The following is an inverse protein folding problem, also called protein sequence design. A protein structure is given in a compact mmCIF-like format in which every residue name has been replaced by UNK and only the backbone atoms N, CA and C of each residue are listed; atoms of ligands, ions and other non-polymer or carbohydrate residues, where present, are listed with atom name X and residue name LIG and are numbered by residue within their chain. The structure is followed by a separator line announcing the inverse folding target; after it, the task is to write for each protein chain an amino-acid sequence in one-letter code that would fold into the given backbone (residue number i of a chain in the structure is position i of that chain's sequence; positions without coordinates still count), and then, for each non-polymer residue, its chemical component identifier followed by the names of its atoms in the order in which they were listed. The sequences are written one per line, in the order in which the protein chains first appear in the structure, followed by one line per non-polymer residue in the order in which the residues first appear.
data_IF_013642356258
#
_entry.id   IF_013642356258
#
_cell.length_a   1.000
_cell.length_b   1.000
_cell.length_c   1.000
_cell.angle_alpha   90.00
_cell.angle_beta   90.00
_cell.angle_gamma   90.00
#
_symmetry.space_group_name_H-M   'P 1'
#
loop_
_entity.id
_entity.type
_entity.pdbx_description
1 polymer ?
#
# COMPACT_ATOMS: atom_id res chain seq x y z
N UNK A 1 21.35 -20.97 -0.06
CA UNK A 1 20.99 -19.99 0.45
C UNK A 1 21.19 -18.70 0.00
N UNK A 2 21.28 -18.68 -1.31
CA UNK A 2 21.26 -17.04 -2.13
C UNK A 2 20.01 -16.75 -3.06
N UNK A 3 18.88 -17.59 -2.68
CA UNK A 3 17.60 -17.18 -3.66
C UNK A 3 16.88 -16.05 -2.53
N UNK A 4 17.51 -15.49 -1.27
CA UNK A 4 17.48 -14.30 -0.80
C UNK A 4 17.24 -12.92 -2.07
N UNK A 5 18.47 -12.61 -2.43
CA UNK A 5 19.17 -11.86 -3.32
C UNK A 5 19.24 -11.81 -5.04
N UNK A 6 17.61 -12.75 -5.03
CA UNK A 6 17.45 -13.13 -6.53
C UNK A 6 16.00 -11.92 -6.37
N UNK A 7 16.00 -10.78 -6.86
CA UNK A 7 15.01 -9.71 -6.99
C UNK A 7 13.71 -10.28 -7.91
N UNK A 8 13.37 -11.61 -8.00
CA UNK A 8 12.52 -12.50 -8.91
C UNK A 8 11.40 -12.74 -8.00
N UNK A 9 11.33 -11.75 -6.68
CA UNK A 9 9.96 -11.61 -6.23
C UNK A 9 9.48 -10.52 -5.82
N UNK A 10 8.71 -9.89 -6.30
CA UNK A 10 8.70 -8.20 -5.85
C UNK A 10 8.12 -8.18 -3.97
N UNK A 11 9.29 -7.50 -3.10
CA UNK A 11 8.77 -7.62 -1.71
C UNK A 11 8.30 -6.39 -1.55
N UNK A 12 8.65 -5.19 -2.13
CA UNK A 12 7.89 -3.87 -1.78
C UNK A 12 6.05 -4.48 -1.29
N UNK A 13 5.64 -4.86 -2.78
CA UNK A 13 4.25 -5.05 -2.71
C UNK A 13 3.97 -5.68 -1.06
N UNK A 14 4.56 -6.74 -0.73
CA UNK A 14 4.24 -7.78 0.54
C UNK A 14 4.28 -6.55 1.45
N UNK A 15 5.31 -5.71 1.78
CA UNK A 15 6.05 -4.81 2.66
C UNK A 15 4.96 -4.00 2.77
N UNK A 16 4.28 -3.31 1.89
CA UNK A 16 3.61 -2.12 1.49
C UNK A 16 1.91 -2.78 2.53
N UNK A 17 1.85 -4.13 2.32
CA UNK A 17 0.42 -5.30 2.62
C UNK A 17 0.47 -5.44 4.68
N UNK A 18 1.69 -5.24 4.56
CA UNK A 18 2.19 -5.23 6.35
C UNK A 18 2.02 -4.00 6.51
N UNK A 19 2.27 -2.76 6.21
CA UNK A 19 2.26 -1.31 6.82
C UNK A 19 0.63 -0.50 6.50
N UNK A 20 0.02 -1.53 5.66
CA UNK A 20 -1.29 -1.39 5.53
C UNK A 20 -2.13 -1.65 6.86
N UNK A 21 -1.96 -3.20 7.12
CA UNK A 21 -2.27 -3.60 8.70
C UNK A 21 -2.06 -2.73 9.28
N UNK A 22 -0.95 -2.50 9.93
CA UNK A 22 -0.49 -1.07 11.19
C UNK A 22 -1.33 -0.11 10.67
N UNK A 23 -1.45 0.20 9.68
CA UNK A 23 -2.22 1.70 8.93
C UNK A 23 -3.60 1.98 9.52
N UNK A 24 -4.44 0.30 9.40
CA UNK A 24 -5.66 0.35 9.99
C UNK A 24 -5.56 0.31 11.53
N UNK A 25 -4.97 -0.13 12.09
CA UNK A 25 -4.64 -0.51 13.48
C UNK A 25 -4.58 0.64 13.88
N UNK A 26 -3.69 1.36 13.73
CA UNK A 26 -3.78 2.55 14.10
C UNK A 26 -4.85 3.68 13.63
N UNK A 27 -5.46 3.52 12.32
CA UNK A 27 -6.34 4.36 12.51
C UNK A 27 -7.90 3.89 13.23
N UNK A 28 -8.27 2.59 13.77
CA UNK A 28 -8.87 2.25 14.63
C UNK A 28 -8.41 2.56 15.67
N UNK A 29 -7.53 2.59 16.18
CA UNK A 29 -6.94 3.00 18.03
C UNK A 29 -7.60 4.44 17.62
N UNK A 30 -6.63 5.71 16.66
CA UNK A 30 -6.61 6.94 16.96
C UNK A 30 -8.28 7.48 17.01
N UNK A 31 -9.50 6.78 16.11
CA UNK A 31 -10.34 6.65 16.29
C UNK A 31 -11.32 6.64 17.28
N UNK A 32 -10.83 5.55 18.49
CA UNK A 32 -11.68 5.49 19.40
C UNK A 32 -11.11 6.25 20.34
N UNK A 33 -9.82 6.46 20.19
CA UNK A 33 -9.52 7.82 21.20
C UNK A 33 -10.39 8.90 20.82
N UNK A 34 -10.18 9.30 19.80
CA UNK A 34 -10.64 10.96 19.27
C UNK A 34 -12.46 10.73 19.97
N UNK A 35 -13.12 9.46 20.11
CA UNK A 35 -14.64 9.20 20.22
C UNK A 35 -14.58 9.36 21.65
N UNK A 36 -13.62 9.02 22.80
CA UNK A 36 -13.51 8.91 24.29
C UNK A 36 -13.22 10.71 24.36
N UNK A 37 -12.57 11.22 23.92
CA UNK A 37 -12.02 12.79 23.81
C UNK A 37 -13.27 13.60 23.67
N UNK A 38 -13.92 13.17 22.77
CA UNK A 38 -14.98 14.23 22.26
C UNK A 38 -16.21 14.18 23.12
N UNK A 39 -16.71 12.92 23.90
CA UNK A 39 -17.53 12.53 25.29
C UNK A 39 -16.52 12.98 26.73
N UNK A 40 -15.44 13.07 26.79
CA UNK A 40 -14.88 13.65 27.85
C UNK A 40 -14.89 15.42 28.09
N UNK A 41 -15.12 15.82 26.72
CA UNK A 41 -15.05 17.35 26.60
C UNK A 41 -16.43 18.11 26.41
N UNK A 42 -17.60 17.61 26.34
CA UNK A 42 -18.45 17.48 26.40
C UNK A 42 -19.04 17.96 24.68
N UNK A 43 -17.86 17.43 23.63
CA UNK A 43 -18.35 17.62 22.23
C UNK A 43 -19.18 16.94 21.45
N UNK A 44 -19.73 17.63 20.30
CA UNK A 44 -20.44 16.77 19.55
C UNK A 44 -19.36 15.20 18.95
N UNK A 45 -19.55 13.94 19.37
CA UNK A 45 -18.98 12.74 19.13
C UNK A 45 -18.99 12.57 17.37
N UNK A 46 -19.92 13.37 16.64
CA UNK A 46 -19.69 13.05 15.19
C UNK A 46 -18.57 13.42 14.38
N UNK A 47 -17.18 13.81 14.42
CA UNK A 47 -16.06 13.85 13.55
C UNK A 47 -15.33 12.10 14.36
N UNK A 48 -15.41 11.48 15.43
CA UNK A 48 -14.66 10.29 15.27
C UNK A 48 -15.49 9.14 14.62
N UNK A 49 -17.07 9.15 14.72
CA UNK A 49 -17.61 8.34 13.82
C UNK A 49 -17.29 8.38 12.06
N UNK A 50 -17.09 9.77 12.34
CA UNK A 50 -17.18 9.64 10.53
C UNK A 50 -15.31 9.24 9.89
N UNK A 51 -14.24 10.14 10.95
CA UNK A 51 -12.98 9.25 10.72
C UNK A 51 -13.07 7.83 11.20
N UNK A 52 -13.83 7.41 11.68
CA UNK A 52 -13.65 5.65 11.63
C UNK A 52 -14.30 4.76 10.41
N UNK A 53 -15.19 5.62 10.06
CA UNK A 53 -15.48 5.09 8.81
C UNK A 53 -14.85 5.57 7.53
N UNK A 54 -14.36 6.94 7.35
CA UNK A 54 -13.45 7.43 6.50
C UNK A 54 -11.92 7.36 6.15
N UNK A 55 -11.43 7.25 7.33
CA UNK A 55 -10.30 6.37 7.75
C UNK A 55 -10.18 5.67 6.66
N UNK A 56 -10.53 4.56 7.14
CA UNK A 56 -9.84 3.16 6.50
C UNK A 56 -10.00 3.24 5.00
N UNK A 57 -10.90 4.08 4.13
CA UNK A 57 -11.19 3.96 3.06
C UNK A 57 -9.64 5.09 2.59
N UNK A 58 -9.74 6.39 3.29
CA UNK A 58 -8.02 7.09 2.93
C UNK A 58 -7.10 5.82 3.39
N UNK A 59 -7.02 5.08 3.55
CA UNK A 59 -5.17 4.27 3.81
C UNK A 59 -5.79 3.28 2.72
N UNK A 60 -6.82 2.88 2.31
CA UNK A 60 -7.20 1.92 1.63
C UNK A 60 -6.80 2.22 0.41
N UNK A 61 -7.44 3.65 -0.36
CA UNK A 61 -6.91 4.32 -1.86
C UNK A 61 -5.33 4.41 -1.76
N UNK A 62 -4.89 5.00 -0.73
CA UNK A 62 -3.83 5.40 -0.72
C UNK A 62 -2.82 4.12 -0.73
N UNK A 63 -2.84 3.02 -0.02
CA UNK A 63 -1.67 1.82 -0.04
C UNK A 63 -2.09 0.94 -1.69
N UNK A 64 -3.32 1.10 -2.43
CA UNK A 64 -3.78 0.87 -3.80
C UNK A 64 -3.08 1.62 -4.87
N UNK A 65 -3.09 2.94 -4.65
CA UNK A 65 -1.87 3.85 -5.43
C UNK A 65 -0.66 3.21 -5.26
N UNK A 66 -0.06 3.37 -4.08
CA UNK A 66 1.45 2.80 -3.40
C UNK A 66 1.72 1.63 -4.14
N UNK A 67 0.81 0.25 -3.92
CA UNK A 67 1.36 -0.78 -4.82
C UNK A 67 1.25 -0.70 -6.44
N UNK A 68 0.32 -0.25 -6.98
CA UNK A 68 0.55 0.12 -8.06
C UNK A 68 1.38 0.78 -9.04
N UNK A 69 1.79 1.81 -8.46
CA UNK A 69 2.76 2.24 -9.09
C UNK A 69 4.37 1.89 -9.18
N UNK A 70 4.67 1.18 -7.62
CA UNK A 70 5.55 -0.33 -8.35
C UNK A 70 5.15 -1.32 -8.98
N UNK A 71 4.06 -1.64 -8.81
CA UNK A 71 3.80 -2.91 -9.84
C UNK A 71 4.18 -2.33 -11.48
N UNK A 72 3.81 -1.38 -12.09
CA UNK A 72 3.95 -0.35 -13.03
C UNK A 72 5.41 -0.38 -13.45
N UNK A 73 6.28 -0.16 -12.52
CA UNK A 73 7.66 -0.13 -12.79
C UNK A 73 8.65 -1.43 -13.33
N UNK A 74 7.82 -2.73 -12.51
CA UNK A 74 8.36 -3.45 -13.16
C UNK A 74 7.81 -4.20 -14.39
N UNK A 75 6.18 -3.89 -14.50
CA UNK A 75 6.09 -4.09 -16.08
C UNK A 75 7.02 -3.69 -17.25
N UNK A 76 7.25 -2.60 -16.99
CA UNK A 76 7.76 -1.57 -18.21
C UNK A 76 9.47 -2.29 -18.31
N UNK A 77 10.32 -2.79 -16.93
CA UNK A 77 11.71 -3.77 -17.42
C UNK A 77 11.38 -4.94 -17.88
N UNK A 78 10.30 -5.57 -17.57
CA UNK A 78 9.92 -6.96 -18.46
C UNK A 78 9.69 -6.79 -19.99
N UNK A 79 9.13 -5.64 -20.14
CA UNK A 79 8.79 -5.72 -22.22
C UNK A 79 10.16 -4.94 -22.62
N UNK A 80 10.77 -4.29 -21.81
CA UNK A 80 12.36 -4.16 -22.57
C UNK A 80 13.17 -5.43 -22.81
N UNK A 81 12.90 -5.99 -21.68
CA UNK A 81 14.05 -7.45 -22.24
C UNK A 81 13.41 -7.99 -23.11
N UNK A 82 12.19 -8.49 -23.36
CA UNK A 82 11.67 -9.10 -24.65
C UNK A 82 11.46 -8.52 -25.62
N UNK A 83 11.77 -7.03 -25.83
CA UNK A 83 12.20 -6.55 -26.88
C UNK A 83 13.36 -6.76 -27.50
N UNK A 84 14.23 -6.45 -26.29
CA UNK A 84 15.86 -6.85 -26.86
C UNK A 84 15.89 -8.52 -26.85
N UNK A 85 15.13 -9.05 -26.77
CA UNK A 85 15.85 -10.47 -26.95
C UNK A 85 15.00 -11.10 -28.31
N UNK A 86 13.91 -10.30 -28.49
CA UNK A 86 13.41 -10.21 -29.98
C UNK A 86 14.16 -10.13 -30.94
N UNK A 87 14.90 -8.62 -30.85
CA UNK A 87 15.87 -7.96 -31.86
C UNK A 87 17.13 -8.90 -31.68
N UNK A 88 17.53 -9.30 -31.33
CA UNK A 88 18.57 -10.36 -30.98
C UNK A 88 18.24 -11.31 -31.70
N UNK A 89 17.07 -12.18 -31.52
CA UNK A 89 16.61 -13.06 -32.77
C UNK A 89 16.21 -12.91 -33.94
N UNK A 90 16.03 -11.65 -34.29
CA UNK A 90 16.47 -11.39 -35.60
C UNK A 90 17.62 -10.48 -36.52
N UNK A 91 18.99 -10.87 -35.31
CA UNK A 91 20.00 -10.07 -36.13
C UNK A 91 20.66 -11.66 -36.51
N UNK A 92 20.61 -12.41 -36.32
CA UNK A 92 21.08 -14.06 -36.28
C UNK A 92 20.22 -14.88 -37.52
#
# INVERSE_FOLDING_TARGET
MGDFLKFKKMVTPIIIQIAFWFGIAFVLWSGVDLVKQSLAFDASPWPGILMIILGPLVVRVYCEVLIVIFKVKDTLVETQNLLKESLYSEAE
#
